data_IF_936610787106
#
_entry.id   IF_936610787106
#
_cell.length_a   1.000
_cell.length_b   1.000
_cell.length_c   1.000
_cell.angle_alpha   90.00
_cell.angle_beta   90.00
_cell.angle_gamma   90.00
#
_symmetry.space_group_name_H-M   'P 1'
#
loop_
_entity.id
_entity.type
_entity.pdbx_description
1 polymer ?
#
# COMPACT_ATOMS: atom_id res chain seq x y z
N UNK A 1 -5.33 17.71 18.15
CA UNK A 1 -5.20 16.38 17.02
C UNK A 1 -3.89 17.11 16.11
N UNK A 2 -2.66 16.93 16.84
CA UNK A 2 -1.48 17.28 15.87
C UNK A 2 -1.09 17.00 14.59
N UNK A 3 -0.90 17.88 13.75
CA UNK A 3 -0.56 17.07 12.04
C UNK A 3 0.81 16.64 12.60
N UNK A 4 1.19 14.80 12.62
CA UNK A 4 2.33 14.48 12.37
C UNK A 4 2.85 15.62 10.95
N UNK A 5 3.63 16.38 11.21
CA UNK A 5 4.80 16.90 10.43
C UNK A 5 5.90 15.57 10.37
N UNK A 6 5.50 14.76 9.57
CA UNK A 6 6.23 13.93 8.61
C UNK A 6 7.36 14.07 7.77
N UNK A 7 8.83 14.55 7.83
CA UNK A 7 9.21 14.49 6.22
C UNK A 7 8.85 14.12 5.64
N UNK A 8 8.79 14.85 4.58
CA UNK A 8 7.86 14.20 2.99
C UNK A 8 8.90 13.98 2.42
N UNK A 9 9.83 12.36 3.17
CA UNK A 9 10.47 11.83 2.37
C UNK A 9 9.71 11.00 1.94
N UNK A 10 9.65 11.49 0.29
CA UNK A 10 8.21 10.69 -0.60
C UNK A 10 9.26 9.01 -0.47
N UNK A 11 8.66 8.24 -0.27
CA UNK A 11 9.01 6.95 -0.48
C UNK A 11 9.53 6.05 -1.56
N UNK A 12 10.55 5.93 -2.07
CA UNK A 12 11.31 5.54 -2.70
C UNK A 12 11.37 3.78 -3.41
N UNK A 13 10.79 3.23 -2.29
CA UNK A 13 10.27 1.76 -2.17
C UNK A 13 9.12 1.64 -1.95
N UNK A 14 8.25 0.46 -2.63
CA UNK A 14 6.68 0.02 -2.11
C UNK A 14 6.83 -0.74 -0.58
N UNK A 15 7.89 -0.89 0.15
CA UNK A 15 7.70 -1.30 1.58
C UNK A 15 7.96 -0.23 2.23
N UNK A 16 8.23 0.76 1.73
CA UNK A 16 8.54 1.87 2.55
C UNK A 16 6.97 3.30 2.48
N UNK A 17 6.16 2.87 1.43
CA UNK A 17 5.08 3.18 0.72
C UNK A 17 4.38 2.28 1.92
N UNK A 18 4.09 1.55 1.81
CA UNK A 18 2.98 0.47 2.44
C UNK A 18 3.00 0.98 3.97
N UNK A 19 4.57 1.34 4.51
CA UNK A 19 4.96 1.28 5.87
C UNK A 19 4.38 2.60 6.04
N UNK A 20 4.48 3.83 5.69
CA UNK A 20 3.82 4.91 5.26
C UNK A 20 2.51 5.22 5.06
N UNK A 21 1.89 4.36 4.29
CA UNK A 21 0.16 4.57 4.41
C UNK A 21 -0.11 3.63 5.82
N UNK A 22 0.52 2.11 6.58
CA UNK A 22 0.28 1.75 7.09
C UNK A 22 0.49 2.69 8.92
N UNK A 23 1.32 3.49 8.91
CA UNK A 23 1.67 4.09 10.27
C UNK A 23 0.49 5.23 10.17
N UNK A 24 0.11 5.76 8.94
CA UNK A 24 -1.17 6.83 9.09
C UNK A 24 -2.71 6.09 9.18
N UNK A 25 -2.87 4.68 8.22
CA UNK A 25 -4.08 4.11 8.83
C UNK A 25 -4.19 3.48 10.05
N UNK A 26 -5.17 3.91 10.97
CA UNK A 26 -5.51 3.44 12.61
C UNK A 26 -5.78 2.21 12.58
N UNK A 27 -5.37 1.26 13.30
CA UNK A 27 -5.57 -0.76 13.73
C UNK A 27 -6.47 -0.76 13.43
N UNK A 28 -7.59 -0.34 13.46
CA UNK A 28 -8.95 -0.76 12.99
C UNK A 28 -9.13 -1.43 11.08
N UNK A 29 -8.76 0.00 10.67
CA UNK A 29 -9.03 -0.37 8.71
C UNK A 29 -7.42 -1.21 8.66
N UNK A 30 -6.52 -1.19 9.42
CA UNK A 30 -5.96 -2.48 8.92
C UNK A 30 -6.31 -3.74 9.13
N UNK A 31 -7.06 -3.92 10.15
CA UNK A 31 -7.69 -5.34 10.51
C UNK A 31 -8.21 -5.36 9.66
N UNK A 32 -9.29 -4.42 9.12
CA UNK A 32 -10.30 -4.68 8.35
C UNK A 32 -9.83 -5.14 6.75
N UNK A 33 -8.56 -4.40 5.88
CA UNK A 33 -8.34 -4.83 5.00
C UNK A 33 -7.11 -6.09 5.38
N UNK A 34 -6.54 -6.06 6.19
CA UNK A 34 -6.37 -7.55 6.56
C UNK A 34 -7.49 -8.48 6.46
N UNK A 35 -8.65 -8.94 6.91
CA UNK A 35 -9.57 -9.41 6.59
C UNK A 35 -10.14 -9.25 5.18
N UNK A 36 -10.30 -8.59 4.22
CA UNK A 36 -10.50 -8.46 2.95
C UNK A 36 -10.24 -9.81 1.98
N UNK A 37 -11.08 -9.51 1.16
CA UNK A 37 -10.56 -10.45 0.01
C UNK A 37 -9.99 -9.79 -0.96
N UNK A 38 -9.07 -10.26 -1.61
CA UNK A 38 -8.47 -10.06 -3.25
C UNK A 38 -9.15 -9.17 -3.61
N UNK A 39 -10.61 -9.75 -4.50
CA UNK A 39 -11.31 -9.25 -4.86
C UNK A 39 -11.96 -7.51 -4.44
N UNK A 40 -12.63 -7.53 -2.73
CA UNK A 40 -12.58 -6.34 -2.24
C UNK A 40 -11.10 -5.56 -2.37
N UNK A 41 -10.58 -5.89 -2.35
CA UNK A 41 -8.82 -4.81 -2.72
C UNK A 41 -9.22 -4.33 -3.82
N UNK A 42 -9.49 -5.38 -5.14
CA UNK A 42 -9.55 -4.61 -6.35
C UNK A 42 -10.56 -3.25 -6.37
N UNK A 43 -11.83 -3.68 -5.49
CA UNK A 43 -13.03 -2.43 -5.45
C UNK A 43 -12.31 -1.50 -4.86
N UNK A 44 -11.46 -1.16 -3.69
CA UNK A 44 -10.69 -0.57 -2.89
C UNK A 44 -9.98 0.56 -3.71
N UNK A 45 -9.02 -0.64 -4.47
CA UNK A 45 -8.25 0.46 -5.30
C UNK A 45 -8.46 1.12 -6.32
N UNK A 46 -9.96 0.27 -6.80
CA UNK A 46 -10.47 1.92 -7.82
C UNK A 46 -11.09 3.20 -6.74
N UNK A 47 -11.27 3.11 -5.75
CA UNK A 47 -11.89 3.71 -4.78
C UNK A 47 -10.57 5.23 -4.23
N UNK A 48 -9.84 4.15 -3.61
CA UNK A 48 -8.98 5.08 -2.88
C UNK A 48 -7.16 5.01 -3.79
N UNK A 49 -7.22 4.16 -4.98
CA UNK A 49 -6.09 3.72 -5.74
C UNK A 49 -5.06 5.22 -6.31
N UNK A 50 -6.90 6.26 -6.80
CA UNK A 50 -6.66 7.64 -7.58
C UNK A 50 -5.76 7.98 -6.21
N UNK A 51 -6.81 8.05 -5.06
CA UNK A 51 -6.27 8.57 -3.72
C UNK A 51 -4.56 8.59 -3.41
N UNK A 52 -4.15 7.26 -3.39
CA UNK A 52 -2.90 7.02 -3.02
C UNK A 52 -1.96 7.37 -3.80
N UNK A 53 -2.16 7.11 -4.84
CA UNK A 53 -1.80 7.50 -6.10
C UNK A 53 -1.33 9.17 -6.45
N UNK A 54 -2.40 9.84 -5.90
CA UNK A 54 -1.92 11.90 -5.72
C UNK A 54 -1.21 11.84 -4.95
N UNK A 55 -1.46 11.18 -3.41
CA UNK A 55 -0.33 11.70 -2.25
C UNK A 55 0.73 11.28 -2.42
N UNK A 56 1.17 10.04 -3.15
CA UNK A 56 2.93 9.55 -3.63
C UNK A 56 3.10 9.88 -4.69
N UNK A 57 2.49 11.13 -5.16
CA UNK A 57 2.65 11.87 -6.37
C UNK A 57 3.38 10.55 -7.54
N UNK A 58 2.87 9.52 -7.56
CA UNK A 58 3.23 8.29 -8.53
C UNK A 58 3.02 8.84 -10.27
N UNK A 59 2.48 10.01 -10.45
CA UNK A 59 2.45 10.72 -12.07
C UNK A 59 3.09 11.64 -12.06
N UNK A 60 3.41 12.50 -10.82
CA UNK A 60 3.79 13.78 -10.61
C UNK A 60 5.17 14.14 -10.42
N UNK A 61 5.86 12.94 -9.53
CA UNK A 61 7.66 13.47 -9.84
C UNK A 61 7.98 11.57 -8.80
N UNK A 62 7.45 10.63 -8.40
CA UNK A 62 7.99 9.75 -7.92
C UNK A 62 7.90 8.64 -8.72
N UNK A 63 8.95 8.39 -9.59
CA UNK A 63 9.69 7.96 -11.05
C UNK A 63 10.01 6.53 -10.06
N UNK A 64 10.68 6.62 -9.13
CA UNK A 64 11.37 5.62 -8.82
C UNK A 64 10.34 4.76 -7.87
N UNK A 65 9.46 5.34 -7.12
CA UNK A 65 8.40 4.70 -6.85
C UNK A 65 7.66 3.82 -8.07
N UNK A 66 7.10 4.18 -8.62
CA UNK A 66 6.48 3.73 -10.28
C UNK A 66 7.28 2.93 -10.89
N UNK A 67 8.53 3.45 -10.62
CA UNK A 67 9.80 1.87 -11.65
C UNK A 67 9.37 0.58 -10.82
N UNK A 68 9.61 0.86 -9.12
CA UNK A 68 9.80 -0.16 -8.23
C UNK A 68 8.17 -1.05 -8.54
N UNK A 69 7.04 -0.43 -8.62
CA UNK A 69 5.69 -0.94 -8.82
C UNK A 69 5.53 -1.48 -10.02
N UNK A 70 5.83 -1.23 -11.04
CA UNK A 70 6.13 -1.40 -12.69
C UNK A 70 6.83 -3.44 -12.52
N UNK A 71 8.31 -2.86 -11.65
CA UNK A 71 8.92 -4.10 -11.61
C UNK A 71 8.45 -5.12 -11.05
N UNK A 72 7.73 -5.04 -9.72
CA UNK A 72 6.80 -5.95 -9.18
C UNK A 72 5.78 -6.17 -9.71
N UNK A 73 4.81 -5.26 -10.66
CA UNK A 73 3.95 -5.91 -11.48
C UNK A 73 4.58 -6.99 -12.70
N UNK A 74 5.71 -6.96 -13.41
CA UNK A 74 6.23 -7.62 -13.90
C UNK A 74 6.70 -8.81 -14.01
N UNK A 75 7.43 -8.81 -12.27
CA UNK A 75 7.50 -10.07 -11.89
C UNK A 75 6.65 -11.05 -11.50
N UNK A 76 5.27 -10.14 -10.73
CA UNK A 76 3.91 -10.86 -10.92
C UNK A 76 3.33 -11.58 -12.14
N UNK A 77 3.56 -11.03 -13.16
CA UNK A 77 3.10 -11.67 -14.90
C UNK A 77 1.85 -10.97 -14.75
N UNK A 78 1.17 -9.96 -14.14
CA UNK A 78 -0.09 -9.27 -13.85
C UNK A 78 0.41 -7.96 -14.70
N UNK A 79 -0.06 -7.32 -15.73
CA UNK A 79 -0.48 -5.77 -15.93
C UNK A 79 -1.61 -5.09 -14.56
N UNK A 80 -0.61 -5.63 -13.52
CA UNK A 80 -1.74 -4.69 -12.25
C UNK A 80 -1.16 -3.28 -12.40
N UNK A 81 -2.25 -1.92 -12.01
CA UNK A 81 -2.19 -0.75 -11.78
C UNK A 81 -0.86 -0.77 -10.62
N UNK A 82 0.00 0.29 -10.57
CA UNK A 82 0.99 0.54 -9.41
C UNK A 82 0.18 0.27 -8.48
N UNK A 83 -0.78 1.01 -7.76
CA UNK A 83 -1.18 1.46 -6.66
C UNK A 83 -1.97 -0.09 -6.23
N UNK A 84 -2.47 -0.77 -7.25
CA UNK A 84 -2.92 -2.02 -6.26
C UNK A 84 -1.89 -3.06 -5.95
N UNK A 85 -0.42 -2.97 -6.81
CA UNK A 85 0.75 -3.38 -6.36
C UNK A 85 1.38 -3.09 -4.75
N UNK A 86 0.59 -1.83 -4.51
CA UNK A 86 1.17 -1.01 -3.34
C UNK A 86 -0.02 -1.50 -2.00
N UNK A 87 -0.91 -1.53 -2.34
CA UNK A 87 -2.34 -2.27 -1.51
C UNK A 87 -1.82 -3.86 -1.38
N UNK A 88 -1.74 -4.46 -2.53
CA UNK A 88 -1.50 -5.76 -2.20
C UNK A 88 0.02 -6.23 -1.85
N UNK A 89 1.03 -5.52 -1.73
CA UNK A 89 2.34 -5.31 -0.92
C UNK A 89 1.72 -5.19 1.09
N UNK A 90 0.91 -4.19 0.81
CA UNK A 90 0.41 -4.01 2.05
C UNK A 90 -0.36 -5.05 2.67
N UNK A 91 -1.26 -5.25 2.28
CA UNK A 91 -2.34 -6.41 2.36
C UNK A 91 -1.50 -7.75 2.91
N UNK A 92 -0.50 -8.23 2.46
CA UNK A 92 0.18 -9.19 2.84
C UNK A 92 1.23 -9.25 3.96
N UNK A 93 1.46 -7.90 3.75
CA UNK A 93 2.66 -7.54 5.32
C UNK A 93 1.51 -7.68 6.46
N UNK A 94 0.00 -6.93 6.28
CA UNK A 94 -0.81 -7.31 7.34
C UNK A 94 -1.42 -8.35 7.76
N UNK A 95 -1.36 -9.47 6.86
CA UNK A 95 -1.64 -11.31 6.75
C UNK A 95 -0.43 -11.50 7.93
N UNK A 96 0.63 -11.35 7.44
CA UNK A 96 2.19 -11.86 7.79
C UNK A 96 1.57 -11.25 9.37
N UNK A 97 1.46 -10.00 9.86
CA UNK A 97 1.20 -9.20 10.79
C UNK A 97 0.23 -9.82 11.94
N UNK A 98 -0.83 -10.36 11.25
CA UNK A 98 -2.09 -10.91 12.09
C UNK A 98 -1.93 -12.10 12.19
N UNK A 99 -0.72 -13.12 11.26
CA UNK A 99 -0.27 -14.79 11.92
C UNK A 99 -0.08 -14.85 13.10
N UNK A 100 1.46 -13.70 13.14
CA UNK A 100 2.10 -13.63 14.05
C UNK A 100 1.29 -13.43 16.06
N UNK A 101 -0.19 -13.67 15.69
CA UNK A 101 -1.12 -13.55 17.11
C UNK A 101 -1.51 -14.72 17.13
N UNK A 102 -1.18 -15.53 16.06
CA UNK A 102 -1.65 -16.76 16.07
C UNK A 102 -1.59 -17.88 17.14
N UNK A 103 -1.12 -17.50 18.56
CA UNK A 103 -0.05 -18.41 19.22
C UNK A 103 -1.71 -19.13 20.21
N UNK A 104 -1.46 -20.33 19.86
CA UNK A 104 -2.22 -21.05 20.49
C UNK A 104 -2.14 -21.09 22.32
#
# INVERSE_FOLDING_TARGET
MFPKIVDIELPITIDDAVTMLLDDLPLLDRTRLSSMTPDELDLINRLVGLHIARDFLLWSGNHELLHACLEAARNSGEEADPTLVIIRAMWEKLQQTHVLRLVR
#
